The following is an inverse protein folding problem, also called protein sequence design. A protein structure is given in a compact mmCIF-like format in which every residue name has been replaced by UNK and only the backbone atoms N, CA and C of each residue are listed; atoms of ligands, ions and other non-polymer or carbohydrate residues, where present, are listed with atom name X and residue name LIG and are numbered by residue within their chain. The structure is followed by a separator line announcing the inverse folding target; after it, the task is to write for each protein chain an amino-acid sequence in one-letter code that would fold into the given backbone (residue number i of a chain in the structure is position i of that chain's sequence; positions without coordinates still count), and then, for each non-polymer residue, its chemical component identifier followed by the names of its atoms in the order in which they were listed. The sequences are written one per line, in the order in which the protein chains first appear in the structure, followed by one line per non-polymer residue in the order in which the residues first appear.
data_IF_532400217616
#
_entry.id   IF_532400217616
#
_cell.length_a   1.000
_cell.length_b   1.000
_cell.length_c   1.000
_cell.angle_alpha   90.00
_cell.angle_beta   90.00
_cell.angle_gamma   90.00
#
_symmetry.space_group_name_H-M   'P 1'
#
loop_
_entity.id
_entity.type
_entity.pdbx_description
1 polymer ?
#
# COMPACT_ATOMS: atom_id res chain seq x y z
N UNK A 1 -20.71 29.99 14.66
CA UNK A 1 -20.95 28.80 13.83
C UNK A 1 -20.05 28.82 12.28
N UNK A 2 -18.95 28.67 12.21
CA UNK A 2 -18.63 28.86 10.80
C UNK A 2 -19.14 27.81 9.73
N UNK A 3 -20.26 28.01 8.66
CA UNK A 3 -21.01 27.08 7.74
C UNK A 3 -20.22 26.89 6.48
N UNK A 4 -19.86 25.50 6.16
CA UNK A 4 -18.89 25.67 4.87
C UNK A 4 -19.41 24.98 4.05
N UNK A 5 -20.45 25.79 2.85
CA UNK A 5 -21.04 24.74 1.77
C UNK A 5 -20.48 24.65 0.50
N UNK A 6 -20.22 23.37 -0.01
CA UNK A 6 -18.90 23.02 -1.50
C UNK A 6 -20.29 22.53 -1.85
N UNK A 7 -20.62 23.05 -3.64
CA UNK A 7 -21.38 22.93 -4.48
C UNK A 7 -20.68 21.42 -4.84
N UNK A 8 -21.72 20.05 -4.88
CA UNK A 8 -20.49 19.06 -5.59
C UNK A 8 -21.91 18.21 -6.42
N UNK A 9 -21.35 17.87 -7.86
CA UNK A 9 -22.00 17.42 -8.80
C UNK A 9 -22.27 16.28 -9.07
N UNK A 10 -22.98 15.49 -8.60
CA UNK A 10 -22.79 13.78 -8.50
C UNK A 10 -23.47 13.10 -9.87
N UNK A 11 -22.98 13.71 -11.30
CA UNK A 11 -23.82 13.57 -12.37
C UNK A 11 -23.40 12.15 -13.03
N UNK A 12 -22.53 11.00 -12.19
CA UNK A 12 -21.85 9.98 -12.53
C UNK A 12 -22.68 8.78 -11.54
N UNK A 13 -22.73 7.51 -11.87
CA UNK A 13 -22.79 6.44 -10.53
C UNK A 13 -21.91 5.80 -10.22
N UNK A 14 -20.95 7.24 -10.03
CA UNK A 14 -19.66 6.57 -9.39
C UNK A 14 -20.02 6.62 -7.60
N UNK A 15 -19.56 6.16 -7.04
CA UNK A 15 -19.19 6.06 -5.30
C UNK A 15 -18.93 7.68 -5.05
N UNK A 16 -19.97 7.78 -4.36
CA UNK A 16 -20.17 9.64 -3.32
C UNK A 16 -19.25 9.38 -2.30
N UNK A 17 -18.34 11.04 -2.51
CA UNK A 17 -17.85 11.06 -1.41
C UNK A 17 -17.58 12.47 -0.76
N UNK A 18 -17.66 12.64 1.04
CA UNK A 18 -18.14 14.10 1.08
C UNK A 18 -16.46 14.67 1.32
N UNK A 19 -16.15 15.15 0.98
CA UNK A 19 -14.52 16.30 0.96
C UNK A 19 -14.46 17.78 0.90
N UNK A 20 -13.39 17.87 1.79
CA UNK A 20 -13.24 19.86 1.81
C UNK A 20 -12.80 19.94 0.63
N UNK A 21 -12.53 21.33 0.08
CA UNK A 21 -12.13 21.79 -1.06
C UNK A 21 -10.84 21.69 -1.60
N UNK A 22 -9.96 21.72 -0.58
CA UNK A 22 -8.96 21.48 -1.01
C UNK A 22 -8.80 19.76 -1.21
N UNK A 23 -9.36 18.75 -0.72
CA UNK A 23 -9.31 17.33 -0.44
C UNK A 23 -9.66 16.93 -1.93
N UNK A 24 -11.17 17.37 -2.38
CA UNK A 24 -11.31 17.60 -3.95
C UNK A 24 -10.54 17.88 -5.01
N UNK A 25 -9.42 19.19 -4.12
CA UNK A 25 -8.86 19.10 -5.50
C UNK A 25 -7.61 18.22 -5.64
N UNK A 26 -6.93 17.65 -4.52
CA UNK A 26 -6.05 16.97 -4.82
C UNK A 26 -7.00 15.03 -5.22
N UNK A 27 -7.65 15.23 -4.88
CA UNK A 27 -8.71 13.97 -5.70
C UNK A 27 -8.68 13.98 -7.00
N UNK A 28 -8.62 15.36 -7.77
CA UNK A 28 -9.19 15.13 -9.20
C UNK A 28 -7.45 15.26 -9.93
N UNK A 29 -6.73 15.83 -9.13
CA UNK A 29 -4.89 15.50 -9.54
C UNK A 29 -4.52 14.13 -9.82
N UNK A 30 -5.37 13.51 -8.40
CA UNK A 30 -4.76 12.14 -8.68
C UNK A 30 -5.17 11.00 -9.66
N UNK A 31 -6.58 11.41 -9.76
CA UNK A 31 -7.44 11.00 -10.66
C UNK A 31 -7.32 11.13 -12.21
N UNK A 32 -6.48 12.74 -12.47
CA UNK A 32 -6.44 12.92 -14.08
C UNK A 32 -5.13 12.17 -14.49
N UNK A 33 -3.81 11.73 -13.14
CA UNK A 33 -2.89 10.91 -13.73
C UNK A 33 -2.57 9.54 -13.38
N UNK A 34 -3.49 9.07 -12.42
CA UNK A 34 -3.42 8.15 -12.12
C UNK A 34 -4.45 7.01 -12.26
N UNK A 35 -3.94 5.43 -12.62
CA UNK A 35 -5.04 4.68 -12.79
C UNK A 35 -5.75 4.34 -11.59
N UNK A 36 -7.33 4.16 -11.38
CA UNK A 36 -7.96 3.44 -10.37
C UNK A 36 -7.61 2.13 -9.91
N UNK A 37 -7.12 1.86 -8.75
CA UNK A 37 -6.97 0.38 -8.18
C UNK A 37 -7.47 -0.67 -9.02
N UNK A 38 -8.73 -0.53 -9.18
CA UNK A 38 -9.60 -1.78 -9.81
C UNK A 38 -8.95 -1.95 -11.05
N UNK A 39 -8.73 -1.20 -12.04
CA UNK A 39 -7.74 -1.37 -12.82
C UNK A 39 -7.14 -1.78 -13.17
N UNK A 40 -5.76 -1.90 -12.40
CA UNK A 40 -4.82 -2.83 -12.24
C UNK A 40 -5.00 -4.34 -12.58
N UNK A 41 -3.97 -4.56 -13.31
CA UNK A 41 -3.78 -6.02 -13.77
C UNK A 41 -3.10 -6.59 -12.69
N UNK A 42 -3.80 -6.77 -11.38
CA UNK A 42 -3.50 -7.43 -10.05
C UNK A 42 -4.26 -8.17 -10.03
N UNK A 43 -3.70 -9.45 -8.92
CA UNK A 43 -5.04 -10.46 -8.51
C UNK A 43 -4.52 -9.68 -6.72
N UNK A 44 -5.65 -9.15 -6.76
CA UNK A 44 -5.93 -8.44 -5.40
C UNK A 44 -6.63 -9.92 -4.27
N UNK A 45 -5.42 -10.28 -3.82
CA UNK A 45 -5.55 -11.28 -2.67
C UNK A 45 -5.57 -10.69 -1.36
N UNK A 46 -6.39 -11.12 -0.37
CA UNK A 46 -6.51 -10.99 0.65
C UNK A 46 -5.65 -10.27 2.03
N UNK A 47 -4.51 -10.12 1.60
CA UNK A 47 -3.11 -9.16 2.00
C UNK A 47 -3.50 -7.91 1.31
N UNK A 48 -3.57 -7.66 0.69
CA UNK A 48 -3.72 -6.00 0.14
C UNK A 48 -4.52 -4.97 1.09
N UNK A 49 -5.84 -6.43 1.58
CA UNK A 49 -7.35 -5.86 2.06
C UNK A 49 -7.08 -5.52 3.97
N UNK A 50 -5.95 -6.11 4.23
CA UNK A 50 -5.60 -6.51 5.43
C UNK A 50 -4.24 -5.59 5.92
N UNK A 51 -2.75 -5.12 4.65
CA UNK A 51 -2.11 -4.50 4.92
C UNK A 51 -0.91 -5.73 5.02
N UNK A 52 -1.22 -7.23 4.91
CA UNK A 52 0.38 -8.15 4.77
C UNK A 52 -0.46 -9.83 4.66
N UNK A 53 0.47 -9.82 3.62
CA UNK A 53 1.72 -11.08 3.99
C UNK A 53 2.15 -12.02 3.22
N UNK A 54 1.84 -12.28 1.81
CA UNK A 54 2.31 -13.52 1.04
C UNK A 54 4.00 -12.77 -0.07
N UNK A 55 3.67 -11.49 -0.29
CA UNK A 55 5.43 -10.95 -0.76
C UNK A 55 6.48 -11.49 0.34
N UNK A 56 6.31 -11.61 1.78
CA UNK A 56 7.03 -11.71 2.72
C UNK A 56 7.85 -13.06 3.54
N UNK A 57 6.97 -14.22 3.00
CA UNK A 57 7.22 -15.71 3.20
C UNK A 57 8.20 -16.35 2.17
N UNK A 58 9.32 -16.17 2.97
CA UNK A 58 10.52 -16.93 2.08
C UNK A 58 10.82 -17.86 3.04
N UNK A 59 11.55 -18.76 2.43
CA UNK A 59 11.71 -20.33 2.91
C UNK A 59 12.86 -20.28 3.80
N UNK A 60 13.31 -21.32 4.85
CA UNK A 60 14.43 -21.22 5.36
C UNK A 60 16.03 -21.33 4.76
N UNK A 61 15.21 -22.42 3.66
CA UNK A 61 16.62 -22.33 2.25
C UNK A 61 17.23 -20.78 2.53
N UNK A 62 16.02 -20.02 1.73
CA UNK A 62 15.94 -18.26 1.00
C UNK A 62 16.93 -17.37 2.20
N UNK A 63 16.37 -17.64 3.67
CA UNK A 63 16.80 -16.91 4.68
C UNK A 63 18.17 -17.04 4.99
N UNK A 64 18.91 -18.39 4.78
CA UNK A 64 19.93 -18.51 4.83
C UNK A 64 21.10 -18.34 3.58
N UNK A 65 20.54 -18.45 2.77
CA UNK A 65 21.08 -17.92 1.60
C UNK A 65 21.11 -16.09 1.69
N UNK A 66 20.07 -15.43 2.34
CA UNK A 66 20.34 -14.38 2.15
C UNK A 66 21.33 -13.50 3.60
N UNK A 67 21.58 -14.57 4.69
CA UNK A 67 22.76 -14.32 5.47
C UNK A 67 23.91 -14.48 5.15
N UNK A 68 24.09 -15.48 4.40
CA UNK A 68 25.35 -16.16 4.02
C UNK A 68 25.85 -15.45 2.83
N UNK A 69 25.23 -14.21 2.51
CA UNK A 69 25.87 -12.97 1.62
C UNK A 69 25.84 -11.53 2.49
N UNK A 70 25.76 -11.23 3.68
CA UNK A 70 26.26 -10.15 4.14
C UNK A 70 27.22 -10.21 4.04
N UNK A 71 27.92 -8.89 4.55
CA UNK A 71 29.51 -9.03 3.87
C UNK A 71 29.80 -8.65 5.24
N UNK A 72 29.27 -8.05 6.48
CA UNK A 72 29.91 -8.17 7.80
C UNK A 72 28.98 -8.43 8.73
N UNK A 73 29.24 -8.44 10.09
CA UNK A 73 28.84 -9.14 10.85
C UNK A 73 27.46 -8.70 11.62
N UNK A 74 27.87 -7.31 11.42
CA UNK A 74 26.43 -6.46 11.94
C UNK A 74 25.17 -6.68 11.25
N UNK A 75 25.55 -6.68 9.57
CA UNK A 75 25.10 -6.57 8.76
C UNK A 75 24.16 -7.69 8.55
N UNK A 76 24.82 -8.67 8.96
CA UNK A 76 23.89 -9.92 9.14
C UNK A 76 23.17 -9.93 10.24
N UNK A 77 23.21 -9.82 11.40
CA UNK A 77 22.62 -9.52 12.77
C UNK A 77 21.24 -8.61 12.31
N UNK A 78 21.12 -7.52 11.71
CA UNK A 78 20.36 -6.76 10.98
C UNK A 78 19.51 -7.33 10.73
N UNK A 79 20.22 -8.32 9.33
CA UNK A 79 19.34 -8.92 8.60
C UNK A 79 18.44 -10.28 9.03
N UNK A 80 18.72 -10.84 10.07
CA UNK A 80 18.08 -11.83 10.66
C UNK A 80 17.05 -10.86 11.91
N UNK A 81 17.11 -9.99 12.14
CA UNK A 81 16.22 -9.07 12.75
C UNK A 81 14.70 -8.90 12.19
N UNK A 82 15.29 -8.14 11.01
CA UNK A 82 14.26 -8.22 9.50
C UNK A 82 13.52 -9.47 9.44
N UNK A 83 14.25 -10.77 8.79
CA UNK A 83 13.72 -11.31 8.44
C UNK A 83 13.58 -12.41 9.89
N UNK A 84 12.37 -12.23 10.01
CA UNK A 84 11.39 -13.16 11.26
C UNK A 84 11.09 -14.77 10.58
N UNK A 85 11.47 -15.68 11.58
CA UNK A 85 11.16 -17.50 11.37
C UNK A 85 9.68 -17.33 11.13
N UNK A 86 9.13 -17.94 10.67
CA UNK A 86 7.63 -18.52 10.50
C UNK A 86 8.01 -19.51 11.33
N UNK A 87 6.82 -19.33 12.40
CA UNK A 87 6.91 -20.31 13.95
C UNK A 87 5.41 -21.38 12.97
#
# INVERSE_FOLDING_TARGET
MQQQSVECNFVSSDSWVILSPIEQSIKRKIEAVGTPLKDWDIQINYGIKTGFNDAFIINTEKRDEILANCQTEEERIRTAELIRPNN
#
